data_IF_060919020727
#
_entry.id   IF_060919020727
#
_cell.length_a   1.000
_cell.length_b   1.000
_cell.length_c   1.000
_cell.angle_alpha   90.00
_cell.angle_beta   90.00
_cell.angle_gamma   90.00
#
_symmetry.space_group_name_H-M   'P 1'
#
loop_
_entity.id
_entity.type
_entity.pdbx_description
1 polymer ?
#
# COMPACT_ATOMS: atom_id res chain seq x y z
N UNK A 1 -7.09 -13.58 11.96
CA UNK A 1 -6.31 -12.00 12.13
C UNK A 1 -5.00 -12.78 12.97
N UNK A 2 -5.16 -12.75 14.43
CA UNK A 2 -3.89 -13.16 15.30
C UNK A 2 -2.81 -14.57 14.83
N UNK A 3 -3.84 -15.37 14.12
CA UNK A 3 -2.95 -16.42 13.42
C UNK A 3 -1.76 -16.06 12.39
N UNK A 4 -2.35 -14.31 11.89
CA UNK A 4 -0.95 -14.12 11.03
C UNK A 4 -0.28 -12.94 11.59
N UNK A 5 -0.77 -12.69 12.81
CA UNK A 5 -0.26 -11.75 13.35
C UNK A 5 -0.47 -10.17 13.24
N UNK A 6 -1.23 -10.26 12.47
CA UNK A 6 -1.99 -8.76 11.75
C UNK A 6 -2.74 -8.23 13.27
N UNK A 7 -3.19 -7.04 13.31
CA UNK A 7 -4.26 -6.45 14.63
C UNK A 7 -5.21 -5.82 13.55
N UNK A 8 -6.12 -6.59 13.98
CA UNK A 8 -7.32 -6.20 12.99
C UNK A 8 -8.97 -6.45 13.82
N UNK A 9 -9.34 -5.35 13.88
CA UNK A 9 -11.01 -5.39 14.34
C UNK A 9 -12.01 -4.26 13.92
N UNK A 10 -13.13 -4.53 13.98
CA UNK A 10 -14.22 -4.43 13.29
C UNK A 10 -15.31 -3.97 14.51
N UNK A 11 -15.77 -2.47 14.48
CA UNK A 11 -16.84 -1.85 15.31
C UNK A 11 -18.11 -1.26 14.59
N UNK A 12 -18.82 -1.41 15.65
CA UNK A 12 -20.07 -0.23 15.42
C UNK A 12 -19.84 0.83 15.06
N UNK A 13 -20.04 1.88 14.95
CA UNK A 13 -19.73 3.48 14.75
C UNK A 13 -21.14 3.75 15.78
N UNK A 14 -21.13 4.52 17.29
CA UNK A 14 -22.25 4.66 17.70
C UNK A 14 -22.66 6.08 17.10
N UNK A 15 -24.34 5.66 17.40
CA UNK A 15 -25.16 6.63 16.64
C UNK A 15 -25.63 6.08 15.46
N UNK A 16 -24.77 5.35 14.24
CA UNK A 16 -25.11 4.89 13.03
C UNK A 16 -25.08 3.36 13.28
N UNK A 17 -25.76 2.45 12.03
CA UNK A 17 -25.60 1.60 12.42
C UNK A 17 -24.75 0.92 11.38
N UNK A 18 -23.79 1.73 10.77
CA UNK A 18 -22.44 1.80 10.43
C UNK A 18 -21.50 0.65 11.02
N UNK A 19 -20.89 -0.04 10.28
CA UNK A 19 -19.71 -0.48 10.98
C UNK A 19 -18.20 -0.12 10.05
N UNK A 20 -17.65 -0.12 11.22
CA UNK A 20 -16.16 0.40 10.71
C UNK A 20 -15.09 -0.89 10.97
N UNK A 21 -14.16 -0.69 10.37
CA UNK A 21 -12.90 -1.51 10.52
C UNK A 21 -11.72 -1.07 10.35
N UNK A 22 -10.59 -1.48 10.80
CA UNK A 22 -9.17 -1.25 11.16
C UNK A 22 -8.74 -1.14 9.67
N UNK A 23 -8.02 0.23 9.19
CA UNK A 23 -7.55 0.14 8.03
C UNK A 23 -6.31 -0.81 7.97
N UNK A 24 -5.73 -1.58 6.62
CA UNK A 24 -4.89 -2.31 6.88
C UNK A 24 -3.81 -1.63 6.49
N UNK A 25 -2.10 -1.60 6.80
CA UNK A 25 -1.42 -0.42 6.48
C UNK A 25 -0.44 -1.40 5.00
N UNK A 26 0.09 -0.64 4.30
CA UNK A 26 0.62 -2.15 3.03
C UNK A 26 1.29 -3.12 3.82
N UNK A 27 2.33 -3.43 4.73
CA UNK A 27 3.24 -4.65 5.16
C UNK A 27 1.94 -5.77 5.45
N UNK A 28 0.78 -4.82 5.97
CA UNK A 28 0.00 -5.89 6.98
C UNK A 28 -1.13 -6.59 5.72
N UNK A 29 -1.34 -5.69 4.53
CA UNK A 29 -2.30 -6.27 3.46
C UNK A 29 -0.88 -7.11 2.55
N UNK A 30 -0.11 -7.25 2.48
CA UNK A 30 1.34 -7.90 2.00
C UNK A 30 1.07 -9.36 2.93
N UNK A 31 0.74 -9.16 4.05
CA UNK A 31 0.64 -10.36 4.92
C UNK A 31 -0.68 -11.07 4.82
N UNK A 32 -1.48 -10.43 4.82
CA UNK A 32 -2.93 -10.76 4.52
C UNK A 32 -3.22 -11.36 3.32
N UNK A 33 -2.36 -11.13 2.04
CA UNK A 33 -2.51 -11.63 0.90
C UNK A 33 -1.53 -12.66 0.38
N UNK A 34 -0.27 -12.63 1.43
CA UNK A 34 0.36 -14.58 1.89
C UNK A 34 -0.03 -15.45 2.66
N UNK A 35 -0.84 -14.82 3.43
CA UNK A 35 -1.00 -16.07 4.43
C UNK A 35 -2.26 -16.24 4.84
N UNK A 36 -2.95 -14.97 4.64
CA UNK A 36 -4.63 -15.31 5.21
C UNK A 36 -5.54 -16.86 4.48
N UNK A 37 -5.60 -17.68 5.02
CA UNK A 37 -6.79 -18.84 4.90
C UNK A 37 -8.14 -18.85 4.95
N UNK A 38 -8.64 -18.64 3.96
CA UNK A 38 -10.20 -18.59 3.61
C UNK A 38 -11.03 -19.59 3.44
N UNK A 39 -10.15 -20.83 4.18
CA UNK A 39 -11.32 -22.54 4.57
C UNK A 39 -11.58 -21.78 5.54
N UNK A 40 -11.76 -20.57 6.79
CA UNK A 40 -12.41 -19.84 7.66
C UNK A 40 -13.39 -19.24 7.69
N UNK A 41 -13.94 -19.10 6.70
CA UNK A 41 -15.21 -18.02 6.06
C UNK A 41 -15.78 -19.03 4.83
N UNK A 42 -15.43 -19.65 4.08
CA UNK A 42 -16.28 -20.28 2.81
C UNK A 42 -15.88 -21.86 3.26
N UNK A 43 -16.88 -22.15 2.81
CA UNK A 43 -17.21 -23.69 2.22
C UNK A 43 -15.47 -24.17 1.13
N UNK A 44 -15.23 -25.36 1.35
CA UNK A 44 -13.57 -26.12 1.03
C UNK A 44 -13.54 -25.41 -0.62
N UNK A 45 -14.65 -25.45 -1.50
CA UNK A 45 -14.45 -25.59 -2.95
C UNK A 45 -13.93 -24.05 -3.42
N UNK A 46 -15.09 -22.60 -2.26
CA UNK A 46 -14.53 -21.65 -2.75
C UNK A 46 -13.73 -20.79 -1.74
N UNK A 47 -13.02 -21.87 -1.01
CA UNK A 47 -12.01 -21.13 0.05
C UNK A 47 -10.64 -21.51 -0.76
N UNK A 48 -10.73 -22.74 -1.52
CA UNK A 48 -9.89 -22.77 -2.58
C UNK A 48 -9.91 -21.75 -3.78
N UNK A 49 -10.65 -21.95 -4.35
CA UNK A 49 -10.57 -21.10 -5.79
C UNK A 49 -9.85 -19.49 -5.29
N UNK A 50 -10.33 -18.84 -3.70
CA UNK A 50 -10.03 -17.45 -3.44
C UNK A 50 -8.83 -17.37 -2.88
N UNK A 51 -8.73 -18.83 -2.17
CA UNK A 51 -6.85 -18.63 -1.61
C UNK A 51 -5.95 -18.74 -2.94
N UNK A 52 -6.20 -19.38 -4.14
CA UNK A 52 -5.52 -19.60 -5.08
C UNK A 52 -5.48 -18.68 -5.73
N UNK A 53 -6.37 -17.83 -6.16
CA UNK A 53 -6.53 -16.31 -6.58
C UNK A 53 -5.57 -15.16 -5.82
N UNK A 54 -5.37 -15.35 -4.23
CA UNK A 54 -4.78 -14.19 -3.53
C UNK A 54 -3.29 -14.91 -3.52
N UNK A 55 -3.08 -15.84 -3.87
CA UNK A 55 -1.53 -16.35 -3.94
C UNK A 55 -1.19 -16.28 -5.65
N UNK A 56 -1.73 -16.47 -6.38
CA UNK A 56 -1.57 -16.35 -7.98
C UNK A 56 -1.08 -14.46 -8.04
N UNK A 57 -2.01 -13.68 -7.66
CA UNK A 57 -1.79 -12.64 -7.35
C UNK A 57 -0.80 -12.03 -6.66
N UNK A 58 -0.63 -12.71 -5.18
CA UNK A 58 0.93 -12.59 -4.93
C UNK A 58 2.36 -12.87 -5.85
N UNK A 59 2.27 -13.97 -6.12
CA UNK A 59 3.20 -14.63 -7.18
C UNK A 59 2.98 -13.10 -8.61
N UNK A 60 2.50 -12.55 -9.08
CA UNK A 60 2.44 -11.45 -9.68
C UNK A 60 3.31 -10.30 -9.30
N UNK A 61 3.02 -9.92 -8.06
CA UNK A 61 3.48 -9.02 -7.25
C UNK A 61 4.47 -9.04 -7.29
N UNK A 62 5.21 -9.79 -6.52
CA UNK A 62 6.78 -10.56 -6.75
C UNK A 62 7.03 -10.10 -8.00
N UNK A 63 6.44 -10.95 -8.80
CA UNK A 63 7.31 -11.21 -10.18
C UNK A 63 7.50 -9.83 -10.85
N UNK A 64 6.49 -8.74 -10.73
CA UNK A 64 6.91 -7.80 -11.18
C UNK A 64 7.61 -6.77 -10.87
N UNK A 65 8.10 -6.96 -9.45
CA UNK A 65 9.45 -6.42 -8.76
C UNK A 65 10.92 -7.20 -9.20
N UNK A 66 10.91 -8.01 -9.70
CA UNK A 66 12.06 -8.41 -10.08
C UNK A 66 12.25 -8.44 -11.52
N UNK A 67 13.65 -8.39 -11.48
CA UNK A 67 14.27 -8.16 -12.82
C UNK A 67 14.66 -9.37 -13.98
N UNK A 68 14.44 -10.50 -12.69
CA UNK A 68 14.35 -11.61 -13.65
C UNK A 68 12.90 -12.03 -14.19
N UNK A 69 12.36 -12.07 -14.14
CA UNK A 69 11.01 -12.13 -15.00
C UNK A 69 10.86 -11.65 -16.14
N UNK A 70 10.71 -12.82 -17.14
CA UNK A 70 9.98 -12.48 -18.20
C UNK A 70 9.53 -12.16 -18.70
N UNK A 71 8.71 -11.25 -19.26
CA UNK A 71 7.62 -10.42 -19.77
C UNK A 71 6.52 -11.05 -20.46
N UNK A 72 6.93 -11.94 -21.21
CA UNK A 72 6.11 -13.24 -22.20
C UNK A 72 5.28 -14.40 -20.82
N UNK A 73 6.60 -14.47 -20.47
CA UNK A 73 5.81 -15.49 -19.13
C UNK A 73 5.02 -14.69 -18.14
N UNK A 74 5.53 -13.58 -17.44
CA UNK A 74 4.44 -12.77 -16.95
C UNK A 74 2.91 -12.11 -17.85
N UNK A 75 3.07 -12.23 -18.67
CA UNK A 75 1.61 -11.88 -19.71
C UNK A 75 1.51 -13.43 -19.44
N UNK A 76 1.50 -14.10 -19.74
CA UNK A 76 0.91 -15.90 -19.39
C UNK A 76 -0.04 -15.85 -18.03
N UNK A 77 0.79 -15.49 -17.21
CA UNK A 77 0.53 -15.49 -15.90
C UNK A 77 -0.47 -14.85 -15.49
N UNK A 78 -0.41 -13.37 -16.12
CA UNK A 78 -1.69 -12.14 -15.03
C UNK A 78 -2.84 -13.03 -16.24
N UNK A 79 -2.67 -13.57 -17.38
CA UNK A 79 -4.37 -13.83 -18.46
C UNK A 79 -5.31 -15.21 -17.68
N UNK A 80 -3.90 -15.90 -16.89
CA UNK A 80 -4.65 -17.31 -16.21
C UNK A 80 -5.05 -17.13 -14.58
N UNK A 81 -4.33 -15.83 -14.35
CA UNK A 81 -5.06 -15.17 -13.23
C UNK A 81 -6.19 -14.26 -13.06
N UNK A 82 -6.88 -13.58 -14.22
CA UNK A 82 -7.58 -13.08 -14.80
C UNK A 82 -8.92 -14.05 -15.41
N UNK A 83 -8.43 -14.84 -15.58
CA UNK A 83 -9.60 -16.24 -16.28
C UNK A 83 -9.58 -16.61 -14.67
N UNK A 84 -8.97 -16.96 -13.85
CA UNK A 84 -9.16 -17.38 -12.22
C UNK A 84 -10.16 -16.21 -11.65
N UNK A 85 -10.02 -15.26 -11.86
CA UNK A 85 -10.76 -14.48 -11.20
C UNK A 85 -12.24 -14.05 -11.92
N UNK A 86 -12.47 -14.18 -13.61
CA UNK A 86 -13.77 -14.43 -13.77
C UNK A 86 -14.27 -15.65 -13.79
N UNK A 87 -14.25 -16.77 -13.14
CA UNK A 87 -14.16 -18.16 -12.98
C UNK A 87 -15.63 -17.76 -13.14
N UNK A 88 -17.07 -18.66 -13.68
CA UNK A 88 -18.02 -18.40 -14.13
C UNK A 88 -19.13 -19.10 -12.62
N UNK A 89 -20.05 -18.43 -12.58
CA UNK A 89 -21.17 -20.10 -11.87
C UNK A 89 -21.50 -20.61 -12.39
N UNK A 90 -21.41 -21.87 -12.15
CA UNK A 90 -22.07 -23.07 -12.58
C UNK A 90 -23.54 -23.87 -12.14
N UNK A 91 -24.58 -24.23 -13.08
CA UNK A 91 -25.75 -24.78 -12.61
C UNK A 91 -26.48 -23.73 -12.24
N UNK A 92 -28.12 -23.84 -11.77
CA UNK A 92 -29.32 -22.95 -12.13
C UNK A 92 -29.20 -22.57 -10.69
N UNK A 93 -29.25 -21.08 -10.42
CA UNK A 93 -29.52 -20.53 -9.08
C UNK A 93 -30.15 -21.28 -8.50
N UNK A 94 -30.60 -21.20 -6.99
CA UNK A 94 -30.53 -21.54 -6.06
C UNK A 94 -31.36 -22.64 -6.25
N UNK A 95 -30.60 -24.08 -6.83
CA UNK A 95 -30.47 -25.32 -6.98
C UNK A 95 -29.35 -25.91 -6.02
N UNK A 96 -29.50 -27.28 -5.49
CA UNK A 96 -28.22 -27.61 -4.87
C UNK A 96 -27.20 -28.01 -5.26
N UNK A 97 -26.92 -28.12 -6.86
CA UNK A 97 -25.96 -28.45 -7.28
C UNK A 97 -25.17 -26.51 -8.06
N UNK A 98 -26.01 -25.74 -7.41
CA UNK A 98 -25.52 -24.44 -7.57
C UNK A 98 -23.91 -23.69 -7.22
N UNK A 99 -22.81 -23.71 -8.30
CA UNK A 99 -21.92 -23.50 -8.05
C UNK A 99 -21.40 -21.93 -8.27
N UNK A 100 -20.98 -21.34 -7.16
CA UNK A 100 -20.78 -20.08 -7.06
C UNK A 100 -19.63 -19.60 -7.73
N UNK A 101 -19.70 -19.00 -8.63
CA UNK A 101 -18.00 -18.57 -9.40
C UNK A 101 -17.54 -17.49 -8.80
N UNK A 102 -16.25 -16.93 -9.06
CA UNK A 102 -16.08 -16.08 -8.18
C UNK A 102 -16.27 -14.30 -8.63
N UNK A 103 -15.60 -13.44 -9.77
CA UNK A 103 -15.97 -12.09 -10.08
C UNK A 103 -16.91 -11.88 -11.25
N UNK A 104 -17.20 -10.95 -11.65
CA UNK A 104 -17.56 -10.89 -12.80
C UNK A 104 -16.83 -9.53 -13.82
N UNK A 105 -17.29 -9.62 -15.30
CA UNK A 105 -16.03 -9.03 -16.18
C UNK A 105 -16.37 -7.48 -15.75
N UNK A 106 -17.55 -6.70 -15.23
CA UNK A 106 -17.72 -5.71 -14.58
C UNK A 106 -17.01 -5.37 -13.34
N UNK A 107 -16.66 -6.32 -12.66
CA UNK A 107 -15.57 -5.85 -11.26
C UNK A 107 -13.95 -5.63 -11.53
N UNK A 108 -13.58 -6.01 -13.10
CA UNK A 108 -12.66 -5.66 -13.26
C UNK A 108 -12.15 -4.38 -13.44
N UNK A 109 -11.33 -3.86 -12.14
CA UNK A 109 -10.60 -2.60 -12.37
C UNK A 109 -9.81 -2.00 -13.04
N UNK A 110 -9.91 -0.65 -13.43
CA UNK A 110 -8.73 -0.05 -14.35
C UNK A 110 -7.21 -0.68 -14.30
N UNK A 111 -7.10 -0.85 -12.92
CA UNK A 111 -5.55 -1.56 -12.34
C UNK A 111 -5.48 -2.80 -12.90
N UNK A 112 -6.61 -3.76 -13.09
CA UNK A 112 -6.66 -5.17 -13.19
C UNK A 112 -6.02 -5.07 -14.27
N UNK A 113 -7.24 -3.51 -15.42
CA UNK A 113 -6.69 -3.83 -17.25
C UNK A 113 -5.20 -3.74 -17.44
N UNK A 114 -4.50 -2.45 -16.56
CA UNK A 114 -3.64 -2.10 -16.78
C UNK A 114 -1.96 -3.78 -16.28
N UNK A 115 -2.79 -3.92 -15.51
CA UNK A 115 -1.88 -5.00 -15.06
C UNK A 115 -1.81 -5.88 -16.39
N UNK A 116 -2.97 -6.25 -16.96
CA UNK A 116 -3.19 -8.00 -17.83
C UNK A 116 -2.55 -7.33 -19.22
N UNK A 117 -2.90 -6.13 -19.70
CA UNK A 117 -2.77 -5.12 -21.14
C UNK A 117 -1.49 -4.55 -21.39
N UNK A 118 -1.15 -3.90 -20.23
CA UNK A 118 -0.16 -2.74 -20.31
C UNK A 118 1.24 -3.34 -19.71
N UNK A 119 1.22 -3.79 -18.45
CA UNK A 119 2.28 -4.10 -17.81
C UNK A 119 3.21 -5.04 -18.40
N UNK A 120 3.29 -6.17 -19.07
CA UNK A 120 4.09 -7.19 -19.78
C UNK A 120 4.57 -6.08 -20.98
N UNK A 121 4.08 -5.43 -21.90
CA UNK A 121 4.94 -4.42 -22.59
C UNK A 121 5.59 -3.13 -21.69
N UNK A 122 5.36 -2.89 -20.74
CA UNK A 122 5.91 -1.82 -19.97
C UNK A 122 6.90 -3.11 -19.44
N UNK A 123 6.97 -3.81 -18.95
CA UNK A 123 8.55 -4.67 -18.36
C UNK A 123 9.86 -4.81 -19.74
N UNK A 124 8.84 -5.04 -20.95
CA UNK A 124 9.54 -5.73 -21.87
C UNK A 124 10.19 -4.08 -22.55
N UNK A 125 9.63 -2.76 -22.45
CA UNK A 125 10.40 -1.65 -22.91
C UNK A 125 11.15 -1.20 -21.85
N UNK A 126 10.63 -1.40 -21.03
CA UNK A 126 12.09 -0.79 -19.59
C UNK A 126 12.92 -1.61 -18.99
N UNK A 127 13.28 -2.82 -19.42
CA UNK A 127 13.78 -3.77 -18.97
C UNK A 127 14.92 -3.32 -17.95
N UNK A 128 15.81 -2.41 -18.66
CA UNK A 128 16.52 -2.04 -17.76
C UNK A 128 16.28 -1.28 -16.20
N UNK A 129 15.33 -0.93 -16.53
CA UNK A 129 14.51 0.02 -15.40
C UNK A 129 13.54 -0.77 -14.16
N UNK A 130 13.96 -1.28 -13.09
CA UNK A 130 12.45 -1.61 -12.22
C UNK A 130 11.85 -0.93 -12.29
N UNK A 131 10.53 -1.70 -11.99
CA UNK A 131 9.20 -0.79 -11.42
C UNK A 131 8.99 0.41 -10.35
N UNK A 132 9.84 -0.31 -9.53
CA UNK A 132 10.44 0.71 -8.06
C UNK A 132 10.76 2.09 -8.44
N UNK A 133 11.87 2.07 -9.82
CA UNK A 133 12.54 3.09 -10.64
C UNK A 133 10.86 4.30 -10.80
N UNK A 134 9.73 4.17 -11.63
CA UNK A 134 8.71 4.63 -11.56
C UNK A 134 7.85 4.63 -10.82
N UNK A 135 7.86 4.44 -9.22
CA UNK A 135 7.44 4.25 -8.07
C UNK A 135 6.70 5.61 -7.71
N UNK A 136 5.66 6.22 -7.03
CA UNK A 136 5.78 7.44 -6.51
C UNK A 136 6.24 7.22 -4.90
N UNK A 137 6.66 6.14 -4.56
CA UNK A 137 7.40 5.72 -3.24
C UNK A 137 8.10 6.70 -2.63
N UNK A 138 9.07 7.50 -3.28
CA UNK A 138 9.93 8.81 -3.02
C UNK A 138 9.15 10.11 -2.88
N UNK A 139 8.64 10.11 -3.70
CA UNK A 139 7.22 11.57 -3.26
C UNK A 139 6.61 11.36 -1.90
N UNK A 140 6.32 10.21 -1.77
CA UNK A 140 5.12 9.98 -1.14
C UNK A 140 5.86 9.88 -0.05
N UNK A 141 7.14 9.35 0.51
CA UNK A 141 7.92 9.45 1.28
C UNK A 141 8.37 11.40 1.68
N UNK A 142 8.54 11.69 0.52
CA UNK A 142 9.49 13.37 0.25
C UNK A 142 8.69 14.15 1.70
N UNK A 143 7.41 13.87 1.22
CA UNK A 143 5.76 14.46 2.00
C UNK A 143 5.63 14.11 3.25
N UNK A 144 5.74 12.81 3.67
CA UNK A 144 5.55 12.34 5.01
C UNK A 144 7.21 12.76 5.49
N UNK A 145 8.23 13.36 5.66
CA UNK A 145 8.93 13.79 5.86
C UNK A 145 9.34 15.33 6.36
N UNK A 146 8.65 15.74 5.02
CA UNK A 146 8.54 17.34 4.92
C UNK A 146 7.02 17.79 5.73
N UNK A 147 5.91 17.16 6.16
CA UNK A 147 5.31 17.39 6.85
C UNK A 147 5.67 17.02 8.32
N UNK A 148 6.25 16.17 8.78
CA UNK A 148 6.68 15.51 10.05
C UNK A 148 7.52 16.51 10.48
N UNK A 149 8.41 17.11 9.75
CA UNK A 149 9.54 17.79 9.89
C UNK A 149 9.16 19.27 10.48
N UNK A 150 8.11 19.72 9.24
CA UNK A 150 7.42 21.62 9.36
C UNK A 150 6.37 21.60 10.45
N UNK A 151 5.59 20.34 10.06
CA UNK A 151 4.15 20.62 10.97
C UNK A 151 4.44 20.04 12.94
N UNK A 152 4.67 18.80 12.45
CA UNK A 152 5.22 18.22 13.71
C UNK A 152 6.29 18.11 14.68
N UNK A 153 7.20 18.30 13.91
CA UNK A 153 8.67 19.08 15.16
C UNK A 153 8.43 20.30 15.58
N UNK A 154 8.45 21.53 14.70
CA UNK A 154 8.16 22.70 14.90
C UNK A 154 6.79 22.80 15.73
N UNK A 155 7.22 23.82 16.67
CA UNK A 155 5.68 24.53 16.86
C UNK A 155 5.28 26.07 16.07
N UNK A 156 5.44 25.08 14.50
CA UNK A 156 5.25 26.46 13.43
C UNK A 156 3.82 25.91 13.14
N UNK A 157 3.08 26.71 13.70
CA UNK A 157 1.60 27.10 12.71
C UNK A 157 1.52 28.17 12.07
N UNK A 158 2.43 28.12 11.53
CA UNK A 158 3.05 29.28 10.57
C UNK A 158 3.27 30.43 11.54
N UNK A 159 4.34 30.33 12.07
CA UNK A 159 4.37 31.55 13.25
C UNK A 159 3.59 33.06 12.83
N UNK A 160 3.39 33.38 14.60
CA UNK A 160 2.52 34.61 14.08
C UNK A 160 3.11 36.11 13.72
N UNK A 161 4.30 35.75 13.39
CA UNK A 161 5.02 37.36 13.03
C UNK A 161 4.64 37.68 11.49
N UNK A 162 4.67 39.28 11.51
CA UNK A 162 4.26 40.13 9.83
C UNK A 162 4.80 39.82 8.92
N UNK A 163 5.36 38.83 8.64
CA UNK A 163 6.31 38.24 7.43
C UNK A 163 5.76 36.63 7.42
N UNK A 164 4.11 36.35 7.02
CA UNK A 164 4.34 34.92 6.64
C UNK A 164 4.67 34.63 5.26
N UNK A 165 5.90 34.02 5.43
CA UNK A 165 6.54 33.26 4.69
C UNK A 165 5.43 31.65 4.45
N UNK A 166 5.43 31.52 3.10
CA UNK A 166 4.80 30.46 2.78
C UNK A 166 5.24 29.25 3.42
N UNK A 167 4.88 27.77 3.50
CA UNK A 167 5.68 26.81 4.53
C UNK A 167 6.49 26.34 3.31
N UNK A 168 6.53 26.51 1.72
CA UNK A 168 6.86 25.85 1.27
C UNK A 168 8.04 26.65 0.92
N UNK A 169 8.13 28.05 1.02
CA UNK A 169 9.38 28.81 0.95
C UNK A 169 10.31 28.50 2.13
N UNK A 170 9.33 27.97 3.23
CA UNK A 170 10.66 27.61 4.57
C UNK A 170 11.04 26.41 4.34
N UNK A 171 10.48 25.36 3.83
CA UNK A 171 10.99 24.03 3.61
C UNK A 171 11.93 23.77 2.55
N UNK A 172 11.75 24.97 1.68
CA UNK A 172 12.66 24.84 0.39
C UNK A 172 13.88 25.69 0.93
N UNK A 173 14.04 26.44 1.66
CA UNK A 173 15.49 27.26 2.37
C UNK A 173 15.82 26.45 3.37
N UNK A 174 15.34 25.58 4.41
CA UNK A 174 15.77 24.65 5.22
C UNK A 174 16.61 23.77 4.32
N UNK A 175 15.96 22.65 3.12
CA UNK A 175 16.55 22.20 2.02
C UNK A 175 17.86 22.46 1.57
N UNK A 176 17.63 23.87 1.25
CA UNK A 176 18.82 24.25 0.17
C UNK A 176 19.86 24.66 1.09
N UNK A 177 19.78 24.72 2.77
CA UNK A 177 20.74 25.16 3.52
C UNK A 177 21.33 24.04 4.11
N UNK A 178 20.49 22.89 4.01
CA UNK A 178 21.40 21.05 4.54
C UNK A 178 21.80 20.60 3.53
N UNK A 179 21.49 20.88 1.88
CA UNK A 179 22.45 20.84 1.39
C UNK A 179 23.95 21.26 0.63
N UNK A 180 23.42 23.01 0.85
CA UNK A 180 24.95 23.40 1.08
C UNK A 180 25.97 23.34 2.51
N UNK A 181 25.46 22.70 3.04
CA UNK A 181 26.83 22.62 3.94
C UNK A 181 27.12 20.73 4.01
N UNK A 182 25.96 19.97 3.39
CA UNK A 182 26.55 19.00 3.00
C UNK A 182 27.54 18.66 1.91
N UNK A 183 27.74 19.45 1.02
CA UNK A 183 28.42 19.46 -0.12
C UNK A 183 29.71 20.27 0.15
N UNK A 184 29.53 21.30 1.51
CA UNK A 184 30.90 22.01 1.69
C UNK A 184 31.84 21.01 2.59
N UNK A 185 31.50 19.35 3.18
CA UNK A 185 32.35 19.05 4.02
C UNK A 185 31.82 19.42 5.75
N UNK A 186 31.04 20.27 6.02
CA UNK A 186 30.75 21.25 7.19
C UNK A 186 29.23 20.54 7.45
N UNK A 187 29.50 19.00 7.83
CA UNK A 187 28.14 18.84 8.36
C UNK A 187 27.97 19.11 9.66
N UNK A 188 27.81 20.00 10.08
CA UNK A 188 27.15 20.71 11.44
C UNK A 188 26.55 19.35 11.94
N UNK A 189 27.43 19.13 13.22
CA UNK A 189 26.68 17.88 14.62
C UNK A 189 25.61 19.00 14.97
N UNK A 190 24.73 19.07 14.50
CA UNK A 190 23.25 19.01 14.75
C UNK A 190 23.04 17.71 15.69
N UNK A 191 22.57 17.61 16.94
CA UNK A 191 22.56 16.37 17.23
C UNK A 191 21.47 16.51 17.35
N UNK A 192 20.55 15.21 16.70
CA UNK A 192 19.43 14.49 16.65
C UNK A 192 18.47 15.38 17.45
N UNK A 193 17.25 15.90 17.14
CA UNK A 193 16.50 16.29 17.80
C UNK A 193 15.65 15.48 19.36
N UNK A 194 16.43 16.01 20.39
CA UNK A 194 16.29 14.99 21.57
C UNK A 194 14.82 15.18 21.86
N UNK A 195 14.33 14.01 21.94
CA UNK A 195 13.10 13.97 22.19
C UNK A 195 12.93 13.80 23.69
N UNK A 196 12.20 14.81 24.57
CA UNK A 196 11.89 15.21 26.12
C UNK A 196 11.18 14.70 26.27
N UNK A 197 10.41 13.81 27.03
CA UNK A 197 9.61 13.30 27.79
C UNK A 197 9.13 14.24 28.65
N UNK A 198 8.75 15.35 28.53
CA UNK A 198 8.04 16.25 29.70
C UNK A 198 6.65 15.44 30.68
N UNK A 199 7.46 14.80 31.94
CA UNK A 199 6.31 14.12 32.74
C UNK A 199 5.67 15.11 33.28
N UNK A 200 4.52 15.05 33.21
CA UNK A 200 2.92 16.12 33.55
C UNK A 200 3.35 15.58 35.05
N UNK A 201 3.47 16.67 35.90
CA UNK A 201 3.49 16.50 37.68
C UNK A 201 1.87 16.25 37.63
N UNK A 202 1.90 15.24 38.20
CA UNK A 202 0.00 15.47 38.75
C UNK A 202 -0.23 16.64 39.73
N UNK A 203 -1.07 17.13 39.61
CA UNK A 203 -1.20 17.95 40.12
C UNK A 203 -1.80 17.56 41.46
N UNK A 204 -1.49 17.91 42.68
CA UNK A 204 -1.91 17.34 44.33
C UNK A 204 -3.32 18.58 44.03
#
# INVERSE_FOLDING_TARGET
MNRIKISFGFWQEQGTQNWSYTSLIGGDKEIVLKNFNFGVVFNEERAFLINRLWRDFYQLYINMKSNETNPSQFANQTKEWLDLFLTPSQGEPNTINFKIGLYHPKDVTPYMHVLVNHLPEFMERHQRFRLDAFSCSPVKKKNHDQVSAFFQKTMKDGGKDMERKSAIFEILHYENRSLYFAQKGTIDKYPKPQHIHVKKKLKN
#
